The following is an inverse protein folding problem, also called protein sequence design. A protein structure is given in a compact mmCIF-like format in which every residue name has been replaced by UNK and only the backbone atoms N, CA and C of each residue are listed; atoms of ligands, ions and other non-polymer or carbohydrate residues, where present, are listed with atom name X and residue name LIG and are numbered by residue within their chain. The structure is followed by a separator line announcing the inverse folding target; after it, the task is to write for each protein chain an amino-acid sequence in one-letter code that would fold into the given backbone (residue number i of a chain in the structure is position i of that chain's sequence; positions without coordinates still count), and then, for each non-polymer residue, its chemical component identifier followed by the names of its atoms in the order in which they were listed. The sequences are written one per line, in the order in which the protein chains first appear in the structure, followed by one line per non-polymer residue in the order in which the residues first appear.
data_IF_322146530509
#
_entry.id   IF_322146530509
#
_cell.length_a   1.000
_cell.length_b   1.000
_cell.length_c   1.000
_cell.angle_alpha   90.00
_cell.angle_beta   90.00
_cell.angle_gamma   90.00
#
_symmetry.space_group_name_H-M   'P 1'
#
loop_
_entity.id
_entity.type
_entity.pdbx_description
1 polymer ?
#
# COMPACT_ATOMS: atom_id res chain seq x y z
N UNK A 1 7.26 -17.51 23.79
CA UNK A 1 7.10 -16.21 24.55
C UNK A 1 5.34 -15.79 25.12
N UNK A 2 4.66 -16.70 24.09
CA UNK A 2 2.61 -16.33 24.40
C UNK A 2 2.47 -17.47 24.23
N UNK A 3 1.64 -18.44 24.60
CA UNK A 3 0.73 -19.77 24.87
C UNK A 3 -0.42 -19.48 24.39
N UNK A 4 -1.15 -18.29 24.41
CA UNK A 4 -2.38 -18.36 23.93
C UNK A 4 -2.62 -17.89 22.51
N UNK A 5 -3.53 -18.90 21.84
CA UNK A 5 -3.61 -18.50 20.49
C UNK A 5 -4.35 -17.36 20.23
N UNK A 6 -5.29 -16.92 21.07
CA UNK A 6 -5.85 -15.70 20.79
C UNK A 6 -4.86 -15.06 20.61
N UNK A 7 -4.08 -14.58 21.38
CA UNK A 7 -2.85 -13.13 20.93
C UNK A 7 -2.03 -13.54 19.75
N UNK A 8 -1.77 -14.86 19.75
CA UNK A 8 -0.98 -14.90 18.37
C UNK A 8 -2.08 -14.88 16.97
N UNK A 9 -3.15 -15.15 17.41
CA UNK A 9 -4.31 -14.73 16.11
C UNK A 9 -4.44 -13.42 15.69
N UNK A 10 -4.59 -12.43 17.27
CA UNK A 10 -4.32 -10.86 17.07
C UNK A 10 -3.14 -10.33 16.44
N UNK A 11 -1.75 -11.12 16.64
CA UNK A 11 -0.64 -10.69 16.23
C UNK A 11 -0.07 -10.68 14.88
N UNK A 12 -0.51 -12.20 14.27
CA UNK A 12 -0.21 -12.76 13.14
C UNK A 12 -0.50 -11.85 11.66
N UNK A 13 -1.56 -10.76 11.88
CA UNK A 13 -1.98 -10.16 10.65
C UNK A 13 -0.96 -9.56 10.05
N UNK A 14 -0.76 -8.16 11.33
CA UNK A 14 0.39 -7.32 11.21
C UNK A 14 1.49 -8.22 10.50
N UNK A 15 2.15 -8.86 11.03
CA UNK A 15 3.42 -9.55 10.07
C UNK A 15 3.48 -10.13 8.69
N UNK A 16 2.72 -9.40 8.50
CA UNK A 16 2.36 -10.08 6.96
C UNK A 16 1.46 -9.32 5.93
N UNK A 17 1.18 -8.35 6.89
CA UNK A 17 0.75 -6.91 5.87
C UNK A 17 1.49 -6.50 4.69
N UNK A 18 0.96 -6.38 3.04
CA UNK A 18 1.07 -6.57 2.13
C UNK A 18 2.85 -7.21 1.47
N UNK A 19 2.95 -7.77 2.03
CA UNK A 19 4.39 -9.03 1.75
C UNK A 19 3.78 -10.60 1.02
N UNK A 20 4.44 -11.09 0.30
CA UNK A 20 4.13 -12.69 0.14
C UNK A 20 4.39 -13.38 0.56
N UNK A 21 4.40 -13.41 2.27
CA UNK A 21 4.82 -14.08 2.62
C UNK A 21 3.43 -15.01 3.71
N UNK A 22 3.86 -16.13 4.35
CA UNK A 22 3.11 -16.76 5.25
C UNK A 22 3.76 -16.00 6.82
N UNK A 23 2.66 -16.28 7.63
CA UNK A 23 3.03 -15.65 9.34
C UNK A 23 4.34 -16.74 9.55
N UNK A 24 4.40 -18.06 8.88
CA UNK A 24 5.30 -19.00 9.25
C UNK A 24 6.75 -18.99 9.02
N UNK A 25 6.53 -18.32 7.47
CA UNK A 25 8.00 -17.67 6.76
C UNK A 25 9.13 -16.83 8.15
N UNK A 26 10.04 -17.04 7.78
CA UNK A 26 11.21 -16.77 8.09
C UNK A 26 11.01 -15.56 8.21
N UNK A 27 11.10 -13.82 9.25
CA UNK A 27 11.48 -12.39 9.20
C UNK A 27 9.97 -12.05 8.81
N UNK A 28 9.14 -12.18 9.12
CA UNK A 28 8.14 -11.54 9.46
C UNK A 28 7.46 -11.00 10.65
N UNK A 29 8.21 -11.08 11.34
CA UNK A 29 8.30 -10.64 12.95
C UNK A 29 8.79 -9.01 12.16
N UNK A 30 9.73 -9.02 11.63
CA UNK A 30 10.45 -7.71 10.99
C UNK A 30 9.41 -7.10 10.00
N UNK A 31 8.24 -7.26 9.60
CA UNK A 31 6.99 -6.45 9.28
C UNK A 31 6.42 -6.11 9.89
N UNK A 32 6.06 -6.79 11.34
CA UNK A 32 5.29 -6.51 12.18
C UNK A 32 6.09 -4.98 12.96
N UNK A 33 7.37 -5.23 13.11
CA UNK A 33 8.12 -4.14 14.12
C UNK A 33 8.24 -2.80 12.71
N UNK A 34 7.98 -3.14 11.33
CA UNK A 34 7.91 -2.49 10.65
C UNK A 34 7.01 -1.22 10.86
N UNK A 35 5.56 -1.82 11.02
CA UNK A 35 4.74 -1.58 11.30
C UNK A 35 3.97 -0.61 12.43
N UNK A 36 4.75 -1.46 13.42
CA UNK A 36 4.55 -1.18 14.69
C UNK A 36 5.58 0.32 15.41
N UNK A 37 6.25 0.50 14.29
CA UNK A 37 7.50 1.39 14.81
C UNK A 37 7.05 2.77 14.49
N UNK A 38 6.09 2.87 13.85
CA UNK A 38 5.64 4.78 13.57
C UNK A 38 5.06 5.20 14.90
N UNK A 39 4.97 6.35 15.07
CA UNK A 39 4.73 7.31 16.26
C UNK A 39 4.00 8.48 16.21
N UNK A 40 2.78 8.69 16.61
CA UNK A 40 2.09 9.93 16.33
C UNK A 40 1.78 10.55 18.30
N UNK A 41 2.20 12.02 17.77
CA UNK A 41 2.13 12.69 19.06
C UNK A 41 2.76 12.23 20.19
N UNK A 42 3.88 11.31 20.16
CA UNK A 42 5.15 11.01 20.81
C UNK A 42 4.23 8.74 21.37
N UNK A 43 3.11 8.68 21.03
CA UNK A 43 2.68 7.31 20.87
C UNK A 43 3.17 6.53 19.72
N UNK A 44 4.37 5.41 20.75
CA UNK A 44 4.70 4.41 19.78
C UNK A 44 3.52 3.59 19.03
N UNK A 45 2.95 3.28 17.46
CA UNK A 45 2.40 2.24 16.99
C UNK A 45 1.19 2.57 17.05
N UNK A 46 0.85 4.10 17.03
CA UNK A 46 0.01 4.73 17.00
C UNK A 46 -0.76 4.88 14.82
N UNK A 47 -1.79 4.76 14.87
CA UNK A 47 -2.14 5.06 13.41
C UNK A 47 -3.41 6.09 13.59
N UNK A 48 -3.66 7.10 12.55
CA UNK A 48 -4.69 8.15 12.79
C UNK A 48 -5.56 8.01 11.24
N UNK A 49 -6.89 8.76 11.20
CA UNK A 49 -7.61 9.40 10.33
C UNK A 49 -7.49 10.55 9.95
N UNK A 50 -7.52 10.38 8.68
CA UNK A 50 -7.12 12.23 8.25
C UNK A 50 -8.37 12.73 8.02
N UNK A 51 -9.11 13.81 8.93
CA UNK A 51 -10.22 14.09 8.08
C UNK A 51 -10.21 14.90 7.12
N UNK A 52 -11.39 14.33 6.26
CA UNK A 52 -11.42 14.04 4.47
C UNK A 52 -11.01 13.04 3.58
N UNK A 53 -10.40 12.19 4.25
CA UNK A 53 -9.97 11.07 3.64
C UNK A 53 -8.19 10.95 3.77
N UNK A 54 -7.30 10.07 3.50
CA UNK A 54 -6.15 9.72 3.30
C UNK A 54 -5.46 10.74 2.34
N UNK A 55 -6.21 11.08 0.95
CA UNK A 55 -6.06 11.83 0.16
C UNK A 55 -5.46 13.28 0.56
N UNK A 56 -6.23 13.84 1.94
CA UNK A 56 -6.13 15.22 2.12
C UNK A 56 -4.26 15.31 2.35
N UNK A 57 -3.76 14.13 2.81
CA UNK A 57 -2.29 14.49 2.91
C UNK A 57 -1.33 14.66 1.42
N UNK A 58 -2.00 14.32 0.30
CA UNK A 58 -1.03 14.61 -0.74
C UNK A 58 -1.32 15.94 -1.30
N UNK A 59 -3.17 16.55 -0.98
CA UNK A 59 -3.37 17.72 -1.01
C UNK A 59 -3.23 19.24 -0.51
N UNK A 60 -2.58 18.53 0.89
CA UNK A 60 -2.14 19.65 1.44
C UNK A 60 -0.45 19.66 1.84
N UNK A 61 0.16 18.55 1.24
CA UNK A 61 1.51 18.57 0.48
C UNK A 61 1.65 19.49 -0.88
N UNK A 62 0.75 19.32 -1.81
CA UNK A 62 0.67 20.28 -3.04
C UNK A 62 0.38 21.32 -2.65
N UNK A 63 -0.62 22.07 -1.68
CA UNK A 63 -0.42 23.09 -1.45
C UNK A 63 0.36 24.19 -1.40
N UNK A 64 1.03 23.28 -0.14
CA UNK A 64 2.57 23.74 0.52
C UNK A 64 3.67 24.22 -0.34
N UNK A 65 3.50 22.62 -0.89
CA UNK A 65 4.29 22.84 -2.23
C UNK A 65 4.49 24.10 -3.35
N UNK A 66 2.74 24.58 -4.04
CA UNK A 66 2.64 25.84 -3.88
C UNK A 66 2.66 27.15 -3.73
N UNK A 67 2.47 27.03 -2.42
CA UNK A 67 3.09 28.22 -1.62
C UNK A 67 4.45 28.31 -1.41
N UNK A 68 5.27 27.86 -1.71
CA UNK A 68 7.02 27.43 -1.56
C UNK A 68 7.19 27.92 -3.36
N UNK A 69 6.49 28.19 -4.43
CA UNK A 69 6.72 28.48 -5.52
C UNK A 69 6.84 27.23 -6.24
N UNK A 70 6.53 26.41 -6.11
CA UNK A 70 6.50 24.97 -6.68
C UNK A 70 5.65 24.70 -7.63
N UNK A 71 6.32 24.46 -9.01
CA UNK A 71 4.75 24.64 -10.45
C UNK A 71 4.38 22.80 -9.78
N UNK A 72 3.00 22.39 -9.65
CA UNK A 72 2.06 21.71 -10.24
C UNK A 72 1.69 21.32 -11.10
N UNK A 73 1.81 20.34 -12.00
CA UNK A 73 1.24 19.84 -13.40
C UNK A 73 0.89 18.55 -12.83
N UNK A 74 -0.88 18.26 -13.44
CA UNK A 74 -1.39 17.47 -13.38
C UNK A 74 -1.90 16.90 -14.76
N UNK A 75 -1.90 15.73 -15.33
CA UNK A 75 -2.37 14.75 -16.26
C UNK A 75 -1.08 15.34 -17.41
N UNK A 76 -0.05 15.17 -17.26
CA UNK A 76 1.51 15.07 -18.06
C UNK A 76 2.49 14.36 -17.37
N UNK A 77 2.04 12.71 -18.33
CA UNK A 77 2.79 12.08 -18.13
C UNK A 77 4.26 11.86 -18.87
N UNK A 78 4.94 11.46 -17.98
CA UNK A 78 6.56 11.44 -18.16
C UNK A 78 6.90 9.98 -19.50
N UNK A 79 7.34 9.98 -20.47
CA UNK A 79 7.65 8.74 -21.26
C UNK A 79 9.08 8.28 -21.05
N UNK A 80 9.72 9.24 -21.18
CA UNK A 80 11.43 9.28 -20.32
C UNK A 80 12.00 9.81 -19.59
N UNK A 81 12.90 9.65 -18.62
CA UNK A 81 14.12 10.06 -17.91
C UNK A 81 14.89 10.14 -18.74
N UNK A 82 15.69 11.19 -18.61
CA UNK A 82 16.97 11.44 -20.05
C UNK A 82 17.92 12.11 -18.47
N UNK A 83 18.81 11.46 -18.08
CA UNK A 83 19.34 11.36 -16.51
C UNK A 83 20.52 12.11 -16.70
N UNK A 84 21.00 13.30 -16.00
CA UNK A 84 21.50 14.34 -15.96
C UNK A 84 20.87 15.85 -16.74
N UNK A 85 19.84 15.39 -17.94
CA UNK A 85 18.95 16.27 -18.70
C UNK A 85 18.05 16.62 -18.55
N UNK A 86 16.80 15.51 -17.61
CA UNK A 86 15.57 16.11 -17.72
C UNK A 86 14.52 15.04 -17.36
N UNK A 87 13.53 15.01 -18.54
CA UNK A 87 12.24 14.15 -18.80
C UNK A 87 12.03 14.45 -20.12
N UNK A 88 10.93 13.47 -20.68
CA UNK A 88 10.59 13.72 -22.17
C UNK A 88 8.84 13.69 -21.12
N UNK A 89 8.01 14.38 -21.64
CA UNK A 89 6.82 13.99 -21.95
C UNK A 89 6.44 13.08 -22.55
N UNK A 90 5.09 12.51 -22.65
CA UNK A 90 4.14 11.77 -24.28
C UNK A 90 3.84 12.52 -24.99
N UNK A 91 3.61 13.71 -25.24
CA UNK A 91 3.62 14.95 -26.00
C UNK A 91 4.44 14.93 -26.49
N UNK A 92 5.66 14.27 -26.33
CA UNK A 92 7.36 14.54 -27.15
C UNK A 92 7.96 15.83 -26.44
N UNK A 93 7.48 16.38 -26.18
CA UNK A 93 8.11 17.87 -25.13
C UNK A 93 9.30 17.54 -24.42
N UNK A 94 9.67 18.34 -23.46
CA UNK A 94 11.27 18.18 -22.97
C UNK A 94 11.28 19.47 -22.31
N UNK A 95 11.03 18.40 -20.62
CA UNK A 95 11.58 19.49 -18.99
C UNK A 95 13.04 19.19 -19.26
N UNK A 96 13.83 19.99 -19.10
CA UNK A 96 14.93 20.33 -18.44
C UNK A 96 15.55 20.76 -17.46
N UNK A 97 16.24 19.66 -16.50
CA UNK A 97 16.51 19.79 -15.14
C UNK A 97 17.74 18.82 -15.08
N UNK A 98 18.46 19.43 -14.41
CA UNK A 98 20.25 18.55 -14.12
C UNK A 98 19.82 17.68 -13.16
N UNK A 99 18.49 17.75 -12.48
CA UNK A 99 18.15 16.66 -11.49
C UNK A 99 16.30 16.39 -11.75
N UNK A 100 16.80 14.88 -11.71
CA UNK A 100 14.97 14.49 -11.65
C UNK A 100 15.09 13.22 -10.59
N UNK A 101 13.86 13.52 -10.02
CA UNK A 101 13.41 12.97 -8.54
C UNK A 101 12.44 12.02 -8.71
N UNK A 102 12.31 10.63 -8.86
CA UNK A 102 11.41 10.05 -8.93
C UNK A 102 10.63 9.05 -8.15
N UNK A 103 9.52 10.07 -7.82
CA UNK A 103 8.75 8.71 -7.34
C UNK A 103 7.92 7.74 -8.05
N UNK A 104 8.07 6.99 -9.24
CA UNK A 104 7.24 6.22 -9.59
C UNK A 104 8.31 4.98 -8.82
N UNK A 105 7.60 3.61 -9.22
CA UNK A 105 8.25 2.26 -8.25
C UNK A 105 9.86 2.36 -8.83
N UNK A 106 10.71 1.31 -8.23
CA UNK A 106 12.13 1.55 -9.28
C UNK A 106 11.54 -0.18 -10.17
N UNK A 107 11.01 -0.64 -10.44
CA UNK A 107 10.34 -0.94 -11.43
C UNK A 107 9.88 0.35 -12.77
N UNK A 108 9.16 0.83 -12.78
CA UNK A 108 8.42 2.00 -13.28
C UNK A 108 9.87 2.94 -13.58
N UNK A 109 10.43 3.20 -12.98
CA UNK A 109 11.86 3.83 -12.86
C UNK A 109 12.64 3.64 -14.20
N UNK A 110 12.79 2.00 -13.98
CA UNK A 110 14.00 1.31 -14.76
C UNK A 110 13.43 1.55 -16.31
N UNK A 111 11.63 1.03 -16.60
CA UNK A 111 11.17 1.21 -17.67
C UNK A 111 11.39 2.83 -18.15
N UNK A 112 11.30 3.66 -17.37
CA UNK A 112 11.39 4.91 -17.46
C UNK A 112 12.69 5.22 -18.54
N UNK A 113 13.80 4.92 -17.83
CA UNK A 113 15.55 4.99 -18.18
C UNK A 113 15.42 4.51 -19.84
N UNK A 114 14.76 3.95 -20.57
CA UNK A 114 14.41 3.26 -21.91
C UNK A 114 16.04 2.37 -22.23
N UNK A 115 16.60 2.13 -21.86
CA UNK A 115 18.16 1.08 -21.63
C UNK A 115 19.25 2.18 -21.46
N UNK A 116 18.77 3.53 -20.47
CA UNK A 116 20.08 4.19 -20.28
C UNK A 116 19.83 3.95 -18.65
N UNK A 117 20.17 2.62 -17.82
CA UNK A 117 20.14 2.45 -16.88
C UNK A 117 21.88 1.61 -16.88
N UNK A 118 22.19 1.49 -15.62
CA UNK A 118 23.13 1.36 -15.31
C UNK A 118 23.04 -0.73 -15.02
N UNK A 119 23.54 -1.42 -15.61
CA UNK A 119 23.19 -2.52 -15.48
C UNK A 119 23.48 -3.26 -14.42
N UNK A 120 24.33 -2.78 -13.26
CA UNK A 120 24.20 -3.46 -12.17
C UNK A 120 23.09 -3.20 -11.04
N UNK A 121 22.73 -1.76 -11.36
CA UNK A 121 21.44 -1.22 -10.79
C UNK A 121 20.50 -1.85 -11.16
N UNK A 122 19.75 -1.95 -12.71
CA UNK A 122 18.73 -2.83 -13.02
C UNK A 122 18.69 -4.01 -12.68
N UNK A 123 19.80 -5.18 -12.34
CA UNK A 123 19.60 -5.94 -11.51
C UNK A 123 19.37 -6.07 -10.39
N UNK A 124 19.64 -5.14 -9.64
CA UNK A 124 19.19 -5.06 -8.44
C UNK A 124 17.52 -4.48 -8.29
N UNK A 125 17.37 -3.92 -9.09
CA UNK A 125 15.44 -3.58 -9.27
C UNK A 125 14.96 -4.58 -9.43
N UNK A 126 15.73 -6.18 -10.41
CA UNK A 126 14.71 -7.15 -10.98
C UNK A 126 14.82 -8.19 -9.33
N UNK A 127 15.88 -7.70 -8.58
CA UNK A 127 16.10 -9.49 -7.89
C UNK A 127 15.02 -9.12 -6.31
N UNK A 128 14.20 -7.34 -6.99
CA UNK A 128 12.79 -7.69 -5.77
C UNK A 128 12.02 -7.99 -6.03
N UNK A 129 11.58 -8.89 -5.40
CA UNK A 129 9.53 -9.36 -5.42
C UNK A 129 8.62 -8.32 -5.63
N UNK A 130 7.87 -8.10 -6.63
CA UNK A 130 7.00 -7.07 -6.89
C UNK A 130 5.40 -7.01 -6.82
N UNK A 131 5.37 -8.63 -6.73
CA UNK A 131 3.87 -9.10 -6.57
C UNK A 131 3.03 -9.10 -6.07
N UNK A 132 1.72 -8.63 -6.40
CA UNK A 132 1.33 -7.72 -5.01
C UNK A 132 -0.21 -8.78 -4.81
N UNK A 133 -0.57 -8.94 -3.56
CA UNK A 133 -1.48 -10.36 -3.33
C UNK A 133 -2.53 -9.78 -2.15
N UNK A 134 -2.28 -8.65 -2.40
CA UNK A 134 -3.66 -7.37 -1.25
C UNK A 134 -4.74 -7.03 -2.36
N UNK A 135 -5.66 -6.81 -1.23
CA UNK A 135 -7.09 -6.49 -2.41
C UNK A 135 -7.59 -5.43 -1.37
N UNK A 136 -8.24 -3.98 -1.95
CA UNK A 136 -8.94 -3.04 -1.61
C UNK A 136 -10.63 -3.17 -1.46
N UNK A 137 -10.87 -3.43 0.03
CA UNK A 137 -12.05 -3.35 -0.65
C UNK A 137 -12.94 -2.10 0.02
N UNK A 138 -13.73 -0.77 -0.36
CA UNK A 138 -14.47 0.13 -0.06
C UNK A 138 -16.23 -0.34 -0.45
N UNK A 139 -16.58 -0.49 1.07
CA UNK A 139 -17.75 -0.42 1.12
C UNK A 139 -18.40 0.57 1.71
N UNK A 140 -19.66 1.58 1.35
CA UNK A 140 -20.74 2.40 1.74
C UNK A 140 -21.79 1.09 2.23
N UNK A 141 -22.20 1.45 3.63
CA UNK A 141 -23.23 0.78 4.28
C UNK A 141 -24.41 1.74 5.24
N UNK A 142 -25.37 1.51 5.36
CA UNK A 142 -26.55 2.20 6.12
C UNK A 142 -26.58 1.87 7.36
N UNK A 143 -25.59 0.84 8.13
CA UNK A 143 -25.85 1.02 9.49
C UNK A 143 -24.08 0.48 9.59
N UNK A 144 -23.20 0.42 10.75
CA UNK A 144 -22.13 0.00 11.09
C UNK A 144 -22.04 -1.43 11.63
N UNK A 145 -21.08 -2.18 11.40
CA UNK A 145 -21.08 -3.59 11.44
C UNK A 145 -21.11 -3.82 13.06
N UNK A 146 -22.28 -4.91 12.99
CA UNK A 146 -22.44 -5.29 14.26
C UNK A 146 -21.30 -6.43 15.00
N UNK A 147 -20.88 -6.15 15.99
CA UNK A 147 -19.87 -7.13 15.96
C UNK A 147 -20.21 -8.09 16.95
N UNK A 148 -20.38 -10.06 16.38
CA UNK A 148 -20.67 -10.69 17.65
C UNK A 148 -20.43 -10.38 19.22
N UNK A 149 -18.89 -10.13 19.39
CA UNK A 149 -18.02 -10.50 20.22
C UNK A 149 -18.68 -9.13 21.02
N UNK A 150 -18.74 -8.38 20.93
CA UNK A 150 -19.35 -6.52 21.27
C UNK A 150 -20.18 -6.23 20.97
N UNK A 151 -21.68 -6.71 21.08
CA UNK A 151 -22.60 -6.22 19.95
C UNK A 151 -23.26 -4.42 20.23
N UNK A 152 -23.57 -4.13 19.51
CA UNK A 152 -23.73 -2.63 19.48
C UNK A 152 -23.84 -2.05 18.39
N UNK A 153 -24.41 -0.21 18.32
CA UNK A 153 -24.49 0.44 17.37
C UNK A 153 -23.47 1.73 16.99
N UNK A 154 -22.54 1.53 18.19
CA UNK A 154 -21.58 2.28 18.61
C UNK A 154 -20.96 2.20 19.41
N UNK A 155 -20.17 1.27 19.38
CA UNK A 155 -18.93 0.54 20.65
C UNK A 155 -17.42 1.34 20.25
N UNK A 156 -16.15 1.29 21.38
CA UNK A 156 -15.40 1.45 21.35
C UNK A 156 -14.72 0.78 20.40
N UNK A 157 -14.81 -0.65 20.03
CA UNK A 157 -13.59 -0.57 18.94
C UNK A 157 -14.11 -0.66 17.32
N UNK A 158 -15.45 0.24 17.78
CA UNK A 158 -15.65 0.65 15.71
C UNK A 158 -14.64 2.24 16.18
N UNK A 159 -13.72 2.67 16.89
CA UNK A 159 -13.04 3.90 17.08
C UNK A 159 -11.64 2.95 16.64
N UNK A 160 -11.13 2.18 16.41
CA UNK A 160 -10.37 1.44 16.64
C UNK A 160 -9.95 0.65 14.76
N UNK A 161 -8.80 -0.05 14.77
CA UNK A 161 -8.50 -0.97 13.48
C UNK A 161 -9.19 -2.48 14.33
N UNK A 162 -10.22 -2.90 13.50
CA UNK A 162 -10.45 -4.26 13.80
C UNK A 162 -10.09 -5.39 12.79
N UNK A 163 -9.94 -6.46 13.32
CA UNK A 163 -9.39 -7.73 11.88
C UNK A 163 -10.38 -8.77 12.62
N UNK A 164 -10.25 -9.29 11.51
CA UNK A 164 -10.64 -10.46 11.17
C UNK A 164 -9.81 -11.44 11.27
N UNK A 165 -9.64 -12.70 12.37
CA UNK A 165 -8.50 -13.50 12.53
C UNK A 165 -8.98 -14.80 11.45
N UNK A 166 -7.69 -15.26 11.14
CA UNK A 166 -7.79 -16.98 10.60
C UNK A 166 -6.84 -17.42 11.29
N UNK A 167 -7.65 -19.22 11.30
CA UNK A 167 -6.30 -19.55 12.37
C UNK A 167 -5.10 -20.40 11.61
N UNK A 168 -4.11 -20.76 12.43
CA UNK A 168 -2.85 -21.21 11.97
C UNK A 168 -3.11 -21.56 10.19
N UNK A 169 -3.99 -22.92 10.31
CA UNK A 169 -4.12 -23.66 9.26
C UNK A 169 -4.53 -23.29 7.92
N UNK A 170 -5.93 -21.96 8.44
CA UNK A 170 -6.41 -20.98 7.37
C UNK A 170 -5.80 -19.97 6.53
N UNK A 171 -4.32 -19.27 7.72
CA UNK A 171 -3.39 -18.75 7.11
C UNK A 171 -2.49 -19.39 5.99
N UNK A 172 -2.11 -20.89 6.44
CA UNK A 172 -1.25 -21.80 5.08
C UNK A 172 -2.30 -21.74 4.05
N UNK A 173 -3.25 -22.27 4.49
CA UNK A 173 -3.92 -22.52 2.64
C UNK A 173 -4.51 -21.47 2.09
N UNK A 174 -4.76 -20.17 2.90
CA UNK A 174 -4.96 -18.51 2.06
C UNK A 174 -3.59 -18.27 0.94
N UNK A 175 -2.14 -18.35 1.97
CA UNK A 175 -1.50 -18.13 1.41
C UNK A 175 -1.32 -18.80 0.07
N UNK A 176 -1.01 -20.19 0.37
CA UNK A 176 -1.15 -21.22 -0.58
C UNK A 176 -1.58 -21.47 -1.79
N UNK A 177 -3.43 -21.17 -1.50
CA UNK A 177 -4.03 -20.69 -2.94
C UNK A 177 -3.73 -19.72 -3.66
N UNK A 178 -3.53 -18.45 -3.02
CA UNK A 178 -3.18 -17.05 -3.34
C UNK A 178 -2.13 -17.25 -4.63
N UNK A 179 -1.06 -17.92 -4.01
CA UNK A 179 0.59 -17.81 -4.72
C UNK A 179 0.09 -19.34 -6.17
N UNK A 180 -1.11 -20.14 -5.28
CA UNK A 180 -1.27 -20.75 -6.81
C UNK A 180 -2.19 -20.22 -7.87
N UNK A 181 -2.69 -19.29 -8.03
CA UNK A 181 -3.51 -18.48 -8.69
C UNK A 181 -5.02 -18.94 -8.33
N UNK A 182 -5.74 -19.26 -7.10
CA UNK A 182 -6.47 -19.71 -6.29
C UNK A 182 -7.33 -18.78 -6.04
N UNK A 183 -8.80 -18.49 -5.69
CA UNK A 183 -9.53 -17.56 -4.94
C UNK A 183 -9.14 -18.65 -3.49
N UNK A 184 -8.48 -18.05 -2.70
CA UNK A 184 -8.79 -19.12 -1.21
C UNK A 184 -9.52 -18.38 -1.24
N UNK A 185 -10.77 -19.66 0.08
CA UNK A 185 -12.15 -19.71 0.71
C UNK A 185 -12.23 -18.74 1.52
N UNK A 186 -11.26 -18.19 1.81
CA UNK A 186 -11.39 -16.45 3.11
C UNK A 186 -10.16 -15.91 2.83
N UNK A 187 -10.51 -14.51 3.68
CA UNK A 187 -9.30 -13.65 3.38
C UNK A 187 -8.74 -13.23 5.10
N UNK A 188 -8.28 -12.71 5.42
CA UNK A 188 -7.64 -12.20 6.46
C UNK A 188 -7.83 -10.45 6.42
N UNK A 189 -8.62 -9.48 6.95
CA UNK A 189 -9.29 -8.29 6.58
C UNK A 189 -8.62 -7.57 7.60
N UNK A 190 -8.44 -6.25 7.45
CA UNK A 190 -8.04 -5.22 8.76
C UNK A 190 -9.42 -4.15 7.90
N UNK A 191 -9.99 -4.00 8.79
CA UNK A 191 -11.15 -2.78 8.77
C UNK A 191 -11.27 -1.45 9.44
N UNK A 192 -11.41 -0.60 8.44
CA UNK A 192 -11.87 0.63 9.34
C UNK A 192 -12.62 1.42 8.94
N UNK A 193 -13.23 2.33 10.09
CA UNK A 193 -14.34 3.06 9.69
C UNK A 193 -14.60 4.50 10.03
N UNK A 194 -13.86 4.61 8.82
CA UNK A 194 -13.48 6.36 8.94
C UNK A 194 -14.37 7.35 9.83
N UNK A 195 -16.15 6.88 8.67
CA UNK A 195 -17.33 7.91 9.58
C UNK A 195 -17.55 7.61 11.01
N UNK A 196 -17.01 6.94 11.47
CA UNK A 196 -16.62 7.42 13.28
C UNK A 196 -16.53 8.55 13.89
N UNK A 197 -15.33 9.15 12.94
CA UNK A 197 -14.69 10.47 13.10
C UNK A 197 -14.98 11.56 12.06
N UNK A 198 -15.06 10.73 11.02
CA UNK A 198 -15.72 11.85 9.87
C UNK A 198 -16.72 11.42 8.73
N UNK A 199 -17.89 12.58 9.65
CA UNK A 199 -18.71 12.35 8.31
C UNK A 199 -18.93 13.14 7.14
N UNK A 200 -17.67 13.49 7.13
CA UNK A 200 -17.83 14.56 5.17
C UNK A 200 -17.57 13.51 4.26
N UNK A 201 -17.18 12.12 4.31
CA UNK A 201 -16.56 11.44 3.70
C UNK A 201 -17.50 10.78 3.43
N UNK A 202 -19.26 10.69 3.22
CA UNK A 202 -20.31 9.82 2.81
C UNK A 202 -21.58 10.85 3.21
N UNK A 203 -22.45 10.44 2.47
CA UNK A 203 -23.89 11.55 2.59
C UNK A 203 -24.72 11.30 3.89
N UNK A 204 -25.20 12.32 4.33
CA UNK A 204 -25.93 11.77 5.72
C UNK A 204 -26.66 10.22 5.55
N UNK A 205 -26.74 9.63 6.93
CA UNK A 205 -27.24 8.81 7.32
C UNK A 205 -26.80 7.21 6.72
N UNK A 206 -25.49 7.24 6.31
CA UNK A 206 -24.79 6.22 5.25
C UNK A 206 -23.13 6.24 6.14
N UNK A 207 -22.48 4.74 6.27
CA UNK A 207 -21.00 4.64 6.77
C UNK A 207 -19.91 4.08 5.64
N UNK A 208 -19.10 4.51 5.76
CA UNK A 208 -18.21 3.42 5.29
C UNK A 208 -17.67 3.05 6.17
N UNK A 209 -16.82 1.61 5.21
CA UNK A 209 -16.26 0.79 5.82
C UNK A 209 -15.11 0.32 4.80
N UNK A 210 -13.92 0.90 5.03
CA UNK A 210 -12.79 0.44 4.48
C UNK A 210 -12.27 -0.70 4.66
N UNK A 211 -11.75 -2.06 3.79
CA UNK A 211 -11.24 -3.00 4.63
C UNK A 211 -9.80 -3.09 3.42
N UNK A 212 -8.64 -3.43 4.05
CA UNK A 212 -7.65 -4.30 3.63
C UNK A 212 -7.53 -6.13 3.52
N UNK A 213 -7.92 -6.33 2.47
CA UNK A 213 -7.52 -7.83 2.68
C UNK A 213 -6.44 -8.72 2.10
N UNK A 214 -6.06 -9.74 2.67
CA UNK A 214 -5.04 -10.41 1.99
C UNK A 214 -5.39 -12.25 2.36
N UNK A 215 -5.23 -12.94 2.03
CA UNK A 215 -4.32 -13.05 0.49
C UNK A 215 -5.58 -13.42 -0.71
N UNK A 216 -4.75 -12.55 -2.05
CA UNK A 216 -5.50 -12.63 -2.97
C UNK A 216 -4.37 -13.12 -4.13
N UNK A 217 -5.05 -13.78 -5.18
CA UNK A 217 -4.50 -13.99 -6.46
C UNK A 217 -3.55 -13.09 -7.26
N UNK A 218 -2.73 -12.80 -7.33
CA UNK A 218 -2.34 -11.45 -8.16
C UNK A 218 -2.65 -11.59 -9.59
N UNK A 219 -2.14 -12.70 -10.50
CA UNK A 219 -2.79 -13.45 -11.31
C UNK A 219 -4.02 -14.89 -10.96
N UNK A 220 -4.94 -14.92 -11.71
CA UNK A 220 -6.12 -16.38 -11.90
C UNK A 220 -5.43 -17.22 -12.67
N UNK A 221 -5.46 -18.27 -11.94
CA UNK A 221 -4.82 -19.74 -12.68
C UNK A 221 -6.42 -19.91 -14.07
N UNK A 222 -7.79 -19.55 -13.57
CA UNK A 222 -8.88 -19.69 -14.14
C UNK A 222 -9.87 -18.33 -14.61
N UNK A 223 -10.05 -17.53 -15.32
CA UNK A 223 -10.43 -16.24 -15.64
C UNK A 223 -9.42 -15.33 -15.23
N UNK A 224 -9.84 -14.05 -15.07
CA UNK A 224 -8.78 -13.20 -14.73
C UNK A 224 -9.71 -11.75 -13.68
N UNK A 225 -9.16 -10.89 -13.47
CA UNK A 225 -9.66 -10.32 -12.63
C UNK A 225 -10.65 -9.10 -12.78
N UNK A 226 -11.02 -9.18 -14.12
CA UNK A 226 -12.56 -8.39 -14.45
C UNK A 226 -13.38 -9.44 -13.76
N UNK A 227 -13.82 -10.76 -14.37
CA UNK A 227 -14.50 -11.68 -14.26
C UNK A 227 -14.98 -12.20 -13.30
N UNK A 228 -13.56 -12.44 -12.21
CA UNK A 228 -13.06 -12.85 -10.80
C UNK A 228 -13.14 -11.61 -9.71
N UNK A 229 -13.78 -10.59 -9.66
CA UNK A 229 -13.78 -9.26 -8.67
C UNK A 229 -15.12 -9.57 -8.22
N UNK A 230 -16.05 -9.51 -8.47
CA UNK A 230 -17.31 -10.00 -7.92
C UNK A 230 -17.12 -11.40 -6.63
N UNK A 231 -16.48 -12.44 -7.15
CA UNK A 231 -15.97 -13.62 -6.25
C UNK A 231 -14.86 -13.02 -5.02
N UNK A 232 -14.20 -12.22 -5.11
CA UNK A 232 -13.19 -11.37 -3.88
C UNK A 232 -14.04 -10.72 -3.32
N UNK A 233 -14.92 -9.96 -4.12
CA UNK A 233 -15.55 -9.33 -2.96
C UNK A 233 -16.11 -9.81 -2.27
N UNK A 234 -17.30 -10.94 -2.39
CA UNK A 234 -18.20 -11.87 -2.12
C UNK A 234 -17.39 -12.85 -0.95
N UNK A 235 -15.77 -13.12 -0.94
CA UNK A 235 -14.78 -14.01 -0.59
C UNK A 235 -14.36 -13.11 0.78
N UNK A 236 -14.68 -11.70 0.66
CA UNK A 236 -14.30 -10.75 1.18
C UNK A 236 -15.76 -10.47 2.35
N UNK A 237 -16.99 -10.06 1.96
CA UNK A 237 -18.02 -9.65 2.75
C UNK A 237 -17.92 -10.97 3.66
N UNK A 238 -18.30 -12.13 3.24
CA UNK A 238 -18.06 -13.42 3.44
C UNK A 238 -17.03 -13.55 5.02
N UNK A 239 -15.99 -13.57 4.63
CA UNK A 239 -15.07 -13.50 5.69
C UNK A 239 -15.50 -12.68 7.03
N UNK A 240 -15.60 -11.23 6.87
CA UNK A 240 -16.18 -10.71 7.97
C UNK A 240 -17.76 -11.16 8.85
N UNK A 241 -18.18 -11.51 7.90
CA UNK A 241 -19.93 -12.04 8.18
C UNK A 241 -19.77 -12.64 9.22
N UNK A 242 -18.60 -13.61 9.35
CA UNK A 242 -18.39 -14.53 10.31
C UNK A 242 -18.67 -13.57 11.78
N UNK A 243 -18.14 -12.89 11.44
CA UNK A 243 -17.80 -11.95 12.75
C UNK A 243 -19.27 -10.24 12.90
N UNK A 244 -19.65 -9.95 11.84
CA UNK A 244 -20.45 -9.08 11.78
C UNK A 244 -21.63 -9.91 11.03
N UNK A 245 -23.01 -10.27 11.13
CA UNK A 245 -23.81 -11.01 11.06
C UNK A 245 -24.46 -9.98 10.10
N UNK A 246 -24.59 -8.55 10.61
CA UNK A 246 -25.64 -7.71 9.72
C UNK A 246 -24.81 -7.01 8.57
N UNK A 247 -23.66 -7.07 7.89
CA UNK A 247 -22.72 -6.59 7.12
C UNK A 247 -23.02 -6.94 5.70
N UNK A 248 -23.87 -8.08 5.43
CA UNK A 248 -24.35 -8.48 3.73
C UNK A 248 -25.37 -7.82 3.36
N UNK A 249 -26.70 -6.86 4.47
CA UNK A 249 -27.54 -6.43 4.46
C UNK A 249 -27.45 -5.01 4.49
N UNK A 250 -26.28 -5.06 4.97
CA UNK A 250 -26.15 -3.01 5.44
C UNK A 250 -25.51 -2.63 4.07
N UNK A 251 -24.84 -3.57 3.25
CA UNK A 251 -23.97 -2.88 1.88
C UNK A 251 -24.69 -2.22 1.08
N UNK A 252 -24.56 -1.18 0.46
CA UNK A 252 -25.64 -0.60 -0.25
C UNK A 252 -24.30 -0.48 -1.62
N UNK A 253 -23.43 -0.31 -1.29
CA UNK A 253 -22.29 0.17 -2.38
C UNK A 253 -20.71 -1.06 -1.97
N UNK A 254 -20.14 -1.80 -3.27
CA UNK A 254 -19.09 -2.10 -2.78
C UNK A 254 -17.71 -1.79 -4.16
N UNK A 255 -16.70 -1.30 -3.85
CA UNK A 255 -15.59 -1.14 -4.85
C UNK A 255 -14.55 -2.36 -4.54
N UNK A 256 -14.01 -3.24 -4.98
CA UNK A 256 -12.67 -4.11 -5.13
C UNK A 256 -11.99 -3.54 -6.13
N UNK A 257 -10.71 -3.26 -5.83
CA UNK A 257 -9.40 -3.04 -6.27
C UNK A 257 -8.33 -4.09 -5.81
N UNK A 258 -8.46 -5.18 -7.10
CA UNK A 258 -7.14 -5.82 -6.90
C UNK A 258 -6.00 -5.12 -7.63
N UNK A 259 -4.90 -6.21 -7.39
CA UNK A 259 -3.25 -5.69 -7.52
C UNK A 259 -3.28 -5.06 -9.13
N UNK A 260 -4.29 -5.63 -9.97
CA UNK A 260 -3.74 -5.30 -11.46
C UNK A 260 -4.68 -3.64 -11.50
N UNK A 261 -6.02 -3.12 -10.46
CA UNK A 261 -6.27 -2.20 -10.07
C UNK A 261 -5.53 -1.13 -9.72
N UNK A 262 -4.86 -1.43 -8.67
CA UNK A 262 -3.34 -0.17 -8.13
C UNK A 262 -2.24 -0.05 -9.14
N UNK A 263 -1.92 -1.02 -9.72
CA UNK A 263 -1.72 -0.87 -10.91
C UNK A 263 -1.98 0.27 -11.92
N UNK A 264 -2.60 0.08 -12.22
CA UNK A 264 -3.58 0.67 -13.61
C UNK A 264 -3.92 2.07 -12.78
N UNK A 265 -4.37 2.16 -11.61
CA UNK A 265 -4.46 3.59 -10.81
C UNK A 265 -3.77 4.32 -10.11
N UNK A 266 -2.82 3.29 -9.51
CA UNK A 266 -1.91 4.44 -9.08
C UNK A 266 -0.59 3.90 -9.16
N UNK A 267 0.28 3.14 -10.70
CA UNK A 267 0.85 2.91 -11.41
C UNK A 267 2.16 2.63 -10.66
N UNK A 268 1.36 1.54 -9.75
CA UNK A 268 2.67 0.47 -8.88
C UNK A 268 2.39 -0.68 -9.28
N UNK A 269 3.76 -1.41 -10.17
CA UNK A 269 4.11 -2.31 -10.77
C UNK A 269 3.66 -3.65 -9.93
N UNK A 270 3.21 -4.29 -10.84
CA UNK A 270 2.29 -5.54 -9.95
C UNK A 270 1.33 -5.52 -8.96
N UNK A 271 1.10 -4.69 -8.78
CA UNK A 271 -0.12 -3.86 -7.60
C UNK A 271 1.11 -3.93 -6.25
N UNK A 272 1.87 -3.53 -5.53
CA UNK A 272 2.36 -4.16 -4.31
C UNK A 272 2.70 -3.13 -3.92
N UNK A 273 2.44 -2.78 -2.94
CA UNK A 273 1.75 -1.48 -2.10
C UNK A 273 2.90 -0.77 -1.37
N UNK A 274 4.00 -2.15 -1.13
CA UNK A 274 5.05 -1.62 -0.69
C UNK A 274 6.34 -0.83 -2.01
N UNK A 275 5.84 -1.15 -3.26
CA UNK A 275 7.12 -1.01 -4.54
C UNK A 275 8.08 -1.55 -4.31
N UNK A 276 7.78 -2.98 -3.69
CA UNK A 276 8.71 -4.05 -3.37
C UNK A 276 8.55 -4.45 -2.03
N UNK A 277 9.04 -6.01 -2.59
CA UNK A 277 8.61 -6.78 -1.27
C UNK A 277 9.93 -6.26 0.53
N UNK A 278 8.59 -6.50 1.28
CA UNK A 278 9.62 -5.95 2.54
C UNK A 278 9.87 -7.06 3.57
N UNK A 279 10.22 -8.24 3.54
CA UNK A 279 11.14 -9.39 4.24
C UNK A 279 12.56 -8.67 4.54
N UNK A 280 13.04 -9.17 5.76
CA UNK A 280 14.62 -8.67 5.90
C UNK A 280 15.33 -8.57 4.91
N UNK A 281 15.88 -9.73 3.88
CA UNK A 281 16.43 -9.43 2.56
C UNK A 281 16.03 -8.66 1.49
N UNK A 282 14.85 -7.66 1.86
CA UNK A 282 15.11 -6.53 0.80
C UNK A 282 14.57 -5.19 1.92
N UNK A 283 15.18 -5.11 3.04
CA UNK A 283 14.74 -4.09 3.54
C UNK A 283 16.09 -3.69 4.09
N UNK A 284 16.26 -2.56 4.85
CA UNK A 284 17.69 -1.71 5.66
C UNK A 284 18.07 -1.61 4.07
N UNK A 285 19.80 -1.83 4.74
CA UNK A 285 20.56 -1.41 3.98
C UNK A 285 20.65 -2.37 2.52
N UNK A 286 19.77 -3.43 2.09
CA UNK A 286 19.62 -4.09 1.12
C UNK A 286 18.52 -3.04 0.69
N UNK A 287 17.71 -2.36 0.68
CA UNK A 287 16.65 -1.23 0.01
C UNK A 287 17.17 -0.53 -0.63
N UNK A 288 16.74 -0.24 -1.82
CA UNK A 288 17.60 0.78 -2.53
C UNK A 288 17.32 2.17 -1.75
N UNK A 289 18.71 3.33 -2.14
CA UNK A 289 19.19 3.98 -1.68
C UNK A 289 18.52 5.16 -2.19
N UNK A 290 17.86 6.37 -1.48
CA UNK A 290 17.48 7.51 -3.02
C UNK A 290 18.48 7.88 -3.78
N UNK A 291 19.99 7.96 -3.75
CA UNK A 291 20.54 8.06 -4.60
C UNK A 291 20.91 7.05 -5.80
N UNK A 292 20.66 7.44 -7.21
CA UNK A 292 21.13 6.44 -7.51
C UNK A 292 22.69 6.40 -8.52
N UNK A 293 22.55 5.40 -9.36
CA UNK A 293 24.38 5.93 -9.96
C UNK A 293 24.09 6.10 -11.59
N UNK A 294 22.72 6.81 -11.78
CA UNK A 294 22.31 7.41 -13.19
C UNK A 294 22.88 9.37 -12.55
N UNK A 295 23.39 9.60 -13.62
CA UNK A 295 23.73 11.47 -12.78
C UNK A 295 22.44 12.07 -12.64
N UNK A 296 22.59 12.61 -11.90
CA UNK A 296 21.05 13.71 -11.25
C UNK A 296 19.84 13.22 -11.09
N UNK A 297 19.54 11.64 -11.19
CA UNK A 297 18.40 10.85 -10.94
C UNK A 297 18.54 10.12 -9.52
N UNK A 298 17.61 10.64 -8.79
CA UNK A 298 17.20 10.09 -7.37
C UNK A 298 16.09 9.27 -7.73
N UNK A 299 15.61 8.53 -6.16
CA UNK A 299 14.25 8.14 -6.00
C UNK A 299 13.67 8.31 -4.28
N UNK A 300 12.43 8.90 -4.40
CA UNK A 300 11.70 9.73 -2.92
C UNK A 300 10.59 8.54 -2.64
N UNK A 301 10.44 7.34 -3.97
CA UNK A 301 9.52 6.53 -2.89
C UNK A 301 9.40 5.20 -1.92
N UNK A 302 8.31 4.52 -1.77
CA UNK A 302 8.31 3.57 -0.84
C UNK A 302 9.44 2.26 -1.33
N UNK A 303 9.63 2.51 -2.43
CA UNK A 303 10.81 1.44 -3.12
C UNK A 303 12.23 1.54 -2.85
N UNK A 304 12.40 2.79 -1.89
CA UNK A 304 13.69 3.12 -1.43
C UNK A 304 14.03 3.23 0.36
N UNK A 305 14.98 3.11 1.20
CA UNK A 305 15.16 3.04 2.46
C UNK A 305 14.64 4.29 3.01
N UNK A 306 13.51 4.28 4.08
CA UNK A 306 13.42 2.71 4.84
C UNK A 306 12.12 2.08 4.91
N UNK A 307 11.44 2.40 3.36
CA UNK A 307 10.14 1.86 3.17
C UNK A 307 9.00 2.82 3.45
N UNK A 308 7.72 2.07 3.10
CA UNK A 308 6.68 2.74 2.94
C UNK A 308 6.06 2.97 4.70
N UNK A 309 5.00 3.71 4.30
CA UNK A 309 3.87 4.14 5.63
C UNK A 309 3.35 4.96 6.11
N UNK A 310 3.32 5.86 4.60
CA UNK A 310 3.01 7.46 4.76
C UNK A 310 3.55 8.18 5.73
N UNK A 311 4.94 8.02 5.80
CA UNK A 311 5.99 8.99 7.02
C UNK A 311 6.43 10.12 5.99
N UNK A 312 6.96 10.30 4.84
CA UNK A 312 7.34 11.16 3.97
C UNK A 312 8.81 11.48 4.17
N UNK A 313 9.49 9.91 5.13
CA UNK A 313 11.00 9.92 5.04
C UNK A 313 11.87 9.75 3.96
N UNK A 314 10.77 8.71 2.98
CA UNK A 314 11.91 8.92 1.60
C UNK A 314 11.98 10.06 0.54
N UNK A 315 11.19 10.75 0.91
CA UNK A 315 10.96 12.43 0.20
C UNK A 315 11.87 13.13 0.41
N UNK A 316 12.18 13.11 1.94
CA UNK A 316 13.27 14.01 3.06
C UNK A 316 14.92 13.27 2.66
N UNK A 317 14.86 12.14 2.68
CA UNK A 317 16.24 11.55 2.16
C UNK A 317 16.54 12.10 0.71
N UNK A 318 15.75 11.58 -0.21
CA UNK A 318 16.04 11.95 -1.53
C UNK A 318 16.03 13.52 -1.68
N UNK A 319 15.77 14.52 -1.03
CA UNK A 319 15.83 16.29 -0.81
C UNK A 319 17.34 16.35 -0.24
N UNK A 320 17.38 15.48 0.76
CA UNK A 320 18.72 16.18 1.64
C UNK A 320 20.02 14.84 0.63
N UNK A 321 19.90 13.86 -0.09
CA UNK A 321 20.57 13.45 -0.93
C UNK A 321 20.94 14.91 -2.32
N UNK A 322 19.90 14.96 -2.51
CA UNK A 322 20.22 16.66 -3.68
C UNK A 322 20.83 17.05 -3.20
N UNK A 323 20.38 17.91 -2.02
CA UNK A 323 20.89 19.31 -1.56
C UNK A 323 22.97 18.90 -0.83
N UNK A 324 23.18 17.56 -0.68
CA UNK A 324 24.31 17.11 -0.37
C UNK A 324 25.24 16.74 -1.67
N UNK A 325 24.71 16.78 -2.89
CA UNK A 325 25.35 16.21 -4.08
C UNK A 325 25.63 17.43 -4.61
N UNK A 326 25.17 18.66 -4.87
CA UNK A 326 25.54 19.99 -5.19
C UNK A 326 25.16 20.24 -6.73
N UNK A 327 24.72 18.73 -6.98
CA UNK A 327 23.99 18.99 -8.32
C UNK A 327 22.94 19.67 -8.90
N UNK A 328 22.51 19.96 -8.17
CA UNK A 328 20.96 21.54 -8.23
C UNK A 328 21.87 22.47 -8.73
N UNK A 329 23.11 22.69 -8.61
CA UNK A 329 23.62 24.16 -8.80
C UNK A 329 24.47 24.24 -10.47
N UNK A 330 24.04 23.02 -10.91
CA UNK A 330 24.72 22.33 -12.45
C UNK A 330 23.53 23.08 -13.08
#
# INVERSE_FOLDING_TARGET
YLDDERLHLALLGQGVIGTNASPHDPGTASVYFHHASGRMEGMPGTWGYVMGGMGMVSFLLCDIARELGVAVATGVPVARILPGEGVELESGERVRAPVVVSNADPCATLGLLDGAADSAWAARVAEVPIKGITVKVNMTLTELPDFKARPGTLEPHHTGQANTPLSKDEWRECHRAANAGVLPPRTWNELYLQTVFDRSVVPNGLQTLSVFAQYVPHTFREGDWDTRREDVGHTVVGSIARFCTNLPRAIVGMEVLGPPDIERRVGLTGGHIFQGEILPQYMWDRRLAARTPMPGLFLCGAGTYPGGSVIGINGRNAAMEVLNSGEEKA
#
